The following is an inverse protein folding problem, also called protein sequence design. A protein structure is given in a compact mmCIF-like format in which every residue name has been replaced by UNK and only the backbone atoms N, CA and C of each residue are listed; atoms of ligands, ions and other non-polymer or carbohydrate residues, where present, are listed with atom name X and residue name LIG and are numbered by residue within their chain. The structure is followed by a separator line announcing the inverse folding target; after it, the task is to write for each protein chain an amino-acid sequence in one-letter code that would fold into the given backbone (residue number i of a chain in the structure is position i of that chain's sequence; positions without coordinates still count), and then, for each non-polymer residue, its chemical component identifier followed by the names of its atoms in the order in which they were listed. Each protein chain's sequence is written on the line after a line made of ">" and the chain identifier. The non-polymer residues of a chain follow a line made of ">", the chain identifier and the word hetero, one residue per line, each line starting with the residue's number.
data_IF_433989299429
#
_entry.id   IF_433989299429
#
_cell.length_a   1.000
_cell.length_b   1.000
_cell.length_c   1.000
_cell.angle_alpha   90.00
_cell.angle_beta   90.00
_cell.angle_gamma   90.00
#
_symmetry.space_group_name_H-M   'P 1'
#
loop_
_entity.id
_entity.type
_entity.pdbx_description
1 polymer ?
#
# COMPACT_ATOMS: atom_id res chain seq x y z
N UNK A 1 -21.43 44.59 8.04
CA UNK A 1 -20.60 43.85 8.83
C UNK A 1 -21.65 42.20 9.04
N UNK A 2 -22.76 41.91 8.91
CA UNK A 2 -23.79 41.55 9.00
C UNK A 2 -23.75 40.78 7.51
N UNK A 3 -23.43 40.87 6.18
CA UNK A 3 -23.29 40.65 5.12
C UNK A 3 -22.19 39.89 5.09
N UNK A 4 -20.95 40.09 5.57
CA UNK A 4 -20.08 39.60 5.48
C UNK A 4 -19.84 38.21 5.99
N UNK A 5 -20.30 38.39 7.53
CA UNK A 5 -20.27 36.94 8.51
C UNK A 5 -21.14 36.13 7.70
N UNK A 6 -22.58 36.35 7.16
CA UNK A 6 -23.09 35.83 6.88
C UNK A 6 -22.37 34.54 5.11
N UNK A 7 -21.49 35.58 4.52
CA UNK A 7 -21.16 34.99 3.72
C UNK A 7 -19.74 34.30 3.83
N UNK A 8 -18.88 34.45 4.97
CA UNK A 8 -17.80 33.57 5.86
C UNK A 8 -18.53 32.44 5.86
N UNK A 9 -19.20 32.28 6.63
CA UNK A 9 -20.11 30.69 7.52
C UNK A 9 -20.67 30.13 6.40
N UNK A 10 -21.32 30.26 5.35
CA UNK A 10 -21.37 29.90 3.96
C UNK A 10 -20.70 29.36 3.51
N UNK A 11 -19.17 29.82 3.08
CA UNK A 11 -18.31 28.90 2.40
C UNK A 11 -17.42 27.99 3.51
N UNK A 12 -17.56 28.36 5.18
CA UNK A 12 -16.86 27.39 5.52
C UNK A 12 -18.12 26.30 5.36
N UNK A 13 -19.40 26.61 5.75
CA UNK A 13 -20.04 25.61 5.84
C UNK A 13 -20.10 24.57 4.06
N UNK A 14 -19.73 24.94 3.25
CA UNK A 14 -19.26 24.17 1.93
C UNK A 14 -17.97 23.54 1.94
N UNK A 15 -17.24 24.17 2.45
CA UNK A 15 -15.72 23.73 2.59
C UNK A 15 -15.94 22.48 3.47
N UNK A 16 -16.39 22.72 4.55
CA UNK A 16 -16.54 21.63 5.69
C UNK A 16 -17.26 20.42 5.16
N UNK A 17 -18.04 20.61 4.10
CA UNK A 17 -18.74 19.59 3.23
C UNK A 17 -18.11 18.91 2.33
N UNK A 18 -17.41 19.54 1.34
CA UNK A 18 -16.31 18.86 0.60
C UNK A 18 -14.95 18.60 1.30
N UNK A 19 -14.61 18.81 2.43
CA UNK A 19 -13.34 18.10 3.05
C UNK A 19 -13.87 17.01 3.51
N UNK A 20 -15.08 16.11 3.72
CA UNK A 20 -15.46 14.91 3.98
C UNK A 20 -14.62 13.83 2.93
N UNK A 21 -13.80 13.28 3.65
CA UNK A 21 -13.01 11.73 3.04
C UNK A 21 -13.87 11.20 2.26
N UNK A 22 -13.34 10.77 1.36
CA UNK A 22 -14.39 10.21 0.41
C UNK A 22 -14.54 8.59 1.26
N UNK A 23 -15.31 7.96 1.03
CA UNK A 23 -15.61 6.39 1.47
C UNK A 23 -14.85 5.79 0.31
N UNK A 24 -13.55 5.27 0.63
CA UNK A 24 -12.54 3.77 0.30
C UNK A 24 -13.80 2.72 -0.14
N UNK A 25 -13.88 2.22 -1.35
CA UNK A 25 -14.19 0.84 -1.58
C UNK A 25 -13.04 -0.45 -0.88
N UNK A 26 -11.83 0.56 -0.78
CA UNK A 26 -10.91 -1.14 0.00
C UNK A 26 -11.11 -0.87 1.61
N UNK A 27 -11.73 -1.36 2.34
CA UNK A 27 -11.49 -1.53 3.75
C UNK A 27 -10.33 -1.28 4.20
N UNK A 28 -9.95 -0.39 5.98
CA UNK A 28 -9.23 -0.51 6.79
C UNK A 28 -8.73 -1.93 7.16
N UNK A 29 -7.36 -2.29 6.77
CA UNK A 29 -6.71 -3.53 7.24
C UNK A 29 -5.93 -2.76 8.55
N UNK A 30 -6.52 -3.91 9.49
CA UNK A 30 -5.73 -3.78 10.80
C UNK A 30 -4.45 -5.08 11.04
N UNK A 31 -3.56 -4.51 11.16
CA UNK A 31 -2.52 -5.83 11.44
C UNK A 31 -1.39 -5.21 12.98
N UNK A 32 -1.49 -5.94 14.08
CA UNK A 32 -0.36 -6.51 15.25
C UNK A 32 0.54 -6.43 14.76
N UNK A 33 0.88 -7.46 14.23
CA UNK A 33 2.06 -8.10 13.92
C UNK A 33 2.91 -7.67 12.15
N UNK A 34 2.47 -7.80 11.46
CA UNK A 34 2.18 -8.39 9.81
C UNK A 34 0.85 -7.09 9.32
N UNK A 35 1.32 -7.10 8.10
CA UNK A 35 0.25 -6.65 6.88
C UNK A 35 0.55 -7.06 5.62
N UNK A 36 0.08 -7.97 5.28
CA UNK A 36 0.46 -8.05 3.52
C UNK A 36 -0.93 -7.54 2.48
N UNK A 37 -0.20 -6.74 1.43
CA UNK A 37 -1.18 -6.37 0.59
C UNK A 37 -0.69 -6.42 -1.06
N UNK A 38 -1.79 -6.93 -1.48
CA UNK A 38 -0.79 -6.80 -3.43
C UNK A 38 -3.07 -6.47 -3.93
N UNK A 39 -2.05 -6.22 -5.07
CA UNK A 39 -3.52 -6.34 -5.97
C UNK A 39 -4.06 -7.78 -6.60
N UNK A 40 -3.50 -8.43 -6.21
CA UNK A 40 -3.89 -9.91 -6.39
C UNK A 40 -4.14 -10.35 -4.78
N UNK A 41 -5.60 -11.20 -4.71
CA UNK A 41 -6.21 -12.13 -3.05
C UNK A 41 -4.56 -13.03 -3.08
N UNK A 42 -4.43 -14.10 -4.13
CA UNK A 42 -4.32 -15.10 -3.59
C UNK A 42 -1.95 -14.49 -3.62
N UNK A 43 -1.57 -13.56 -4.17
CA UNK A 43 -0.21 -13.21 -3.84
C UNK A 43 -0.54 -12.64 -2.00
N UNK A 44 -1.50 -11.95 -1.75
CA UNK A 44 -1.47 -11.35 -0.20
C UNK A 44 -1.42 -12.85 0.71
N UNK A 45 -2.02 -13.76 -0.13
CA UNK A 45 -2.34 -15.15 0.57
C UNK A 45 -1.01 -15.79 0.78
N UNK A 46 0.13 -15.67 0.18
CA UNK A 46 1.50 -16.59 -0.23
C UNK A 46 2.65 -15.34 0.77
N UNK A 47 2.18 -13.63 1.02
CA UNK A 47 3.08 -13.24 1.68
C UNK A 47 2.37 -13.41 3.40
N UNK A 48 0.83 -13.58 3.43
CA UNK A 48 0.67 -14.03 4.72
C UNK A 48 1.14 -15.33 5.13
N UNK A 49 0.91 -16.13 4.61
CA UNK A 49 1.95 -17.72 4.89
C UNK A 49 3.31 -17.43 4.96
N UNK A 50 4.09 -16.89 4.75
CA UNK A 50 5.64 -16.76 5.14
C UNK A 50 5.56 -16.04 6.35
N UNK A 51 4.35 -14.44 6.81
CA UNK A 51 5.35 -14.22 7.96
C UNK A 51 4.01 -15.59 8.87
N UNK A 52 3.07 -16.04 8.16
CA UNK A 52 2.91 -17.14 10.07
C UNK A 52 3.86 -18.20 9.93
N UNK A 53 4.82 -18.46 8.88
CA UNK A 53 5.92 -19.47 9.21
C UNK A 53 6.95 -18.47 10.05
N UNK A 54 6.86 -17.47 10.36
CA UNK A 54 8.07 -16.57 11.11
C UNK A 54 8.91 -15.90 9.92
N UNK A 55 8.46 -15.47 8.98
CA UNK A 55 9.45 -14.66 7.95
C UNK A 55 9.18 -13.18 8.02
N UNK A 56 10.26 -12.51 7.26
CA UNK A 56 10.29 -11.13 7.56
C UNK A 56 9.50 -10.49 6.25
N UNK A 57 9.27 -8.91 5.99
CA UNK A 57 8.91 -7.91 5.39
C UNK A 57 9.24 -8.54 3.83
N UNK A 58 10.84 -8.89 3.20
CA UNK A 58 11.71 -9.29 2.24
C UNK A 58 11.40 -10.94 1.40
N UNK A 59 10.97 -11.80 2.83
CA UNK A 59 10.65 -13.07 2.50
C UNK A 59 9.19 -13.08 2.06
N UNK A 60 8.46 -12.11 2.76
CA UNK A 60 6.73 -12.18 2.14
C UNK A 60 6.72 -11.97 1.42
N UNK A 61 7.30 -11.13 0.70
CA UNK A 61 7.38 -9.75 -0.99
C UNK A 61 8.00 -10.83 -1.54
N UNK A 62 8.40 -11.58 -1.67
CA UNK A 62 9.64 -12.74 -2.66
C UNK A 62 8.67 -13.42 -2.57
N UNK A 63 7.94 -14.41 -1.80
CA UNK A 63 6.68 -15.25 -1.84
C UNK A 63 5.17 -14.77 -2.92
N UNK A 64 4.88 -13.13 -2.65
CA UNK A 64 4.22 -12.61 -3.24
C UNK A 64 4.20 -11.71 -4.53
N UNK A 65 5.93 -12.01 -4.92
CA UNK A 65 5.93 -11.65 -6.42
C UNK A 65 5.82 -13.27 -7.10
N UNK A 66 6.91 -13.85 -6.24
CA UNK A 66 6.64 -15.23 -6.82
C UNK A 66 5.35 -16.20 -7.13
N UNK A 67 4.16 -15.80 -6.38
CA UNK A 67 2.74 -16.16 -6.81
C UNK A 67 2.34 -15.30 -7.93
N UNK A 68 2.47 -14.04 -7.68
CA UNK A 68 1.94 -13.38 -8.69
C UNK A 68 2.33 -13.08 -10.02
N UNK A 69 3.70 -13.32 -10.02
CA UNK A 69 4.54 -14.11 -11.55
C UNK A 69 4.12 -15.33 -12.19
N UNK A 70 2.99 -15.71 -11.88
CA UNK A 70 2.49 -16.88 -12.77
C UNK A 70 0.87 -17.14 -12.30
N UNK A 71 0.21 -15.85 -12.40
CA UNK A 71 -0.79 -15.62 -12.37
C UNK A 71 -1.48 -15.20 -14.17
N UNK A 72 0.21 -15.15 -15.07
CA UNK A 72 -0.20 -14.92 -16.18
C UNK A 72 -1.13 -13.42 -16.57
N UNK A 73 -0.08 -12.76 -16.06
CA UNK A 73 -0.77 -11.24 -16.37
C UNK A 73 0.29 -10.17 -16.40
N UNK A 74 0.38 -8.80 -15.90
CA UNK A 74 1.08 -7.62 -16.12
C UNK A 74 2.30 -7.73 -15.83
N UNK A 75 2.49 -8.66 -14.38
CA UNK A 75 3.48 -8.87 -13.73
C UNK A 75 3.96 -10.29 -13.93
N UNK A 76 5.33 -10.57 -14.57
CA UNK A 76 5.98 -11.77 -14.81
C UNK A 76 7.25 -11.72 -14.72
N UNK A 77 7.75 -13.13 -14.19
CA UNK A 77 9.37 -13.06 -13.91
C UNK A 77 10.73 -12.79 -15.07
N UNK A 78 10.31 -12.27 -16.12
CA UNK A 78 10.84 -11.53 -17.02
C UNK A 78 10.75 -9.95 -16.89
N UNK A 79 10.41 -9.65 -15.91
CA UNK A 79 9.85 -8.14 -15.67
C UNK A 79 10.74 -7.15 -15.16
N UNK A 80 10.22 -5.66 -14.66
CA UNK A 80 11.35 -4.99 -14.03
C UNK A 80 10.57 -5.19 -12.82
N UNK A 81 11.07 -4.66 -11.94
CA UNK A 81 10.55 -4.10 -10.12
C UNK A 81 11.41 -3.66 -9.83
N UNK A 82 10.83 -2.49 -9.02
CA UNK A 82 11.51 -1.39 -8.17
C UNK A 82 11.02 -1.59 -6.69
N UNK A 83 11.99 -1.78 -6.08
CA UNK A 83 11.57 -1.62 -4.26
C UNK A 83 12.29 -1.05 -3.43
N UNK A 84 11.22 -0.28 -2.09
CA UNK A 84 12.01 0.27 -1.29
C UNK A 84 11.85 -0.61 -0.26
N UNK A 85 12.81 -0.66 0.71
CA UNK A 85 12.73 -1.48 1.80
C UNK A 85 13.36 -0.46 3.16
N UNK A 86 12.83 -0.43 4.16
CA UNK A 86 13.30 0.02 5.27
C UNK A 86 13.72 -0.90 6.36
N UNK A 87 15.23 -1.05 6.54
CA UNK A 87 15.72 -1.48 7.57
C UNK A 87 15.73 -0.95 9.21
N UNK A 88 14.60 -1.56 9.88
CA UNK A 88 14.65 -0.54 11.23
C UNK A 88 16.07 -1.05 12.05
N UNK A 89 17.04 -2.52 11.45
CA UNK A 89 18.16 -2.14 12.62
C UNK A 89 19.29 -1.25 12.35
N UNK A 90 19.08 -0.84 10.42
CA UNK A 90 19.93 0.08 10.36
C UNK A 90 19.30 2.14 10.27
N UNK A 91 17.76 1.42 10.79
CA UNK A 91 17.31 2.62 10.13
C UNK A 91 17.57 3.30 8.62
N UNK A 92 17.96 2.60 8.08
CA UNK A 92 17.89 2.76 5.80
C UNK A 92 17.07 2.58 5.71
N UNK A 93 16.71 3.24 4.85
CA UNK A 93 15.92 2.86 3.26
C UNK A 93 16.95 2.24 2.02
N UNK A 94 16.51 1.28 1.76
CA UNK A 94 17.31 0.68 0.74
C UNK A 94 16.84 0.42 -0.68
N UNK A 95 16.82 1.30 -1.42
CA UNK A 95 16.31 1.17 -3.00
C UNK A 95 16.81 0.19 -3.97
N UNK A 96 16.13 -1.13 -3.93
CA UNK A 96 16.24 -1.67 -5.55
C UNK A 96 16.19 -1.44 -6.64
N UNK A 97 16.82 -1.16 -8.03
CA UNK A 97 16.18 -0.44 -8.94
C UNK A 97 17.14 -1.89 -9.80
N UNK A 98 16.21 -2.34 -10.25
CA UNK A 98 16.11 -3.72 -10.67
C UNK A 98 15.15 -3.39 -12.35
N UNK A 99 15.33 -2.30 -12.90
CA UNK A 99 14.84 -2.09 -14.22
C UNK A 99 15.95 -2.30 -15.26
N UNK A 100 15.66 -3.52 -15.94
CA UNK A 100 16.75 -3.72 -17.19
C UNK A 100 17.37 -2.84 -18.36
N UNK A 101 18.45 -2.43 -18.65
CA UNK A 101 19.27 -2.12 -19.62
C UNK A 101 18.49 -2.39 -21.16
#
# INVERSE_FOLDING_TARGET
>A
MRLHLCLILGVVAVVGMVASAQRTMKPVLHGRHWVAITGKPLGATAGAMIFSKGGNAVDATCAMLGAVSTMWDTLGWGGETQALIYNPKTKKVIGINALGV
#
